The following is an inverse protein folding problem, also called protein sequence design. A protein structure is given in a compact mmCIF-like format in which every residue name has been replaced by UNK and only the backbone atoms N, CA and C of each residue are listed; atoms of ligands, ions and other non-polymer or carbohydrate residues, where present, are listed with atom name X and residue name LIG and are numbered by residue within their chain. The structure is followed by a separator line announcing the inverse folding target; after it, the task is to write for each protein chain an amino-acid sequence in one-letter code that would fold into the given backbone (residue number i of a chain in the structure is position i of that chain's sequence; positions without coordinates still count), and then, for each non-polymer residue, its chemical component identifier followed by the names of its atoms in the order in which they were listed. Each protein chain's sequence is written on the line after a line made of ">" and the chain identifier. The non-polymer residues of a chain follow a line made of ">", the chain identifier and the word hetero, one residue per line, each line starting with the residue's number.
data_IF_682110560054
#
_entry.id   IF_682110560054
#
_cell.length_a   1.000
_cell.length_b   1.000
_cell.length_c   1.000
_cell.angle_alpha   90.00
_cell.angle_beta   90.00
_cell.angle_gamma   90.00
#
_symmetry.space_group_name_H-M   'P 1'
#
loop_
_entity.id
_entity.type
_entity.pdbx_description
1 polymer ?
#
# COMPACT_ATOMS: atom_id res chain seq x y z
N UNK A 1 -5.69 5.10 5.86
CA UNK A 1 -5.48 4.06 5.59
C UNK A 1 -4.06 3.50 4.59
N UNK A 2 -3.71 2.82 4.66
CA UNK A 2 -2.80 2.05 3.59
C UNK A 2 -2.90 0.84 2.89
N UNK A 3 -2.82 0.83 1.56
CA UNK A 3 -3.70 -0.04 0.43
C UNK A 3 -2.45 -0.78 -0.54
N UNK A 4 -2.43 -2.07 -0.76
CA UNK A 4 -1.59 -2.31 -1.61
C UNK A 4 -2.98 -2.61 -2.90
N UNK A 5 -2.24 -2.60 -3.90
CA UNK A 5 -3.24 -2.14 -5.55
C UNK A 5 -2.04 -3.86 -6.32
N UNK A 6 -2.96 -3.94 -6.80
CA UNK A 6 -2.38 -4.89 -7.66
C UNK A 6 -2.30 -4.36 -9.40
N UNK A 7 -1.04 -4.49 -9.86
CA UNK A 7 -0.54 -4.09 -11.37
C UNK A 7 -2.01 -5.39 -12.11
N UNK A 8 -1.85 -4.31 -13.28
CA UNK A 8 -3.03 -4.78 -14.13
C UNK A 8 -2.28 -5.84 -14.83
N UNK A 9 -2.65 -6.74 -15.06
CA UNK A 9 -2.19 -8.05 -15.94
C UNK A 9 -1.91 -7.71 -18.09
N UNK A 10 -2.31 -6.75 -18.83
CA UNK A 10 -2.06 -6.28 -19.54
C UNK A 10 -0.92 -5.78 -19.86
N UNK A 11 -0.20 -5.22 -18.89
CA UNK A 11 1.05 -4.37 -20.06
C UNK A 11 2.50 -5.49 -20.09
N UNK A 12 2.05 -6.67 -20.07
CA UNK A 12 2.78 -7.63 -20.50
C UNK A 12 3.15 -7.89 -22.26
N UNK A 13 2.30 -7.48 -23.14
CA UNK A 13 2.07 -7.39 -24.42
C UNK A 13 2.28 -6.52 -25.26
N UNK A 14 3.53 -6.21 -25.53
CA UNK A 14 3.95 -5.33 -27.03
C UNK A 14 3.80 -3.59 -26.74
N UNK A 15 4.92 -3.77 -25.53
CA UNK A 15 5.86 -2.32 -25.66
C UNK A 15 6.85 -2.53 -26.54
N UNK A 16 7.00 -1.67 -27.78
CA UNK A 16 8.27 -1.73 -28.12
C UNK A 16 9.69 -1.35 -27.25
N UNK A 17 10.96 -1.76 -27.26
CA UNK A 17 11.77 -1.66 -26.92
C UNK A 17 12.61 -0.94 -26.46
N UNK A 18 11.95 0.36 -27.09
CA UNK A 18 12.72 2.09 -27.18
C UNK A 18 11.41 2.82 -26.66
N UNK A 19 10.36 2.43 -26.13
CA UNK A 19 9.24 3.36 -25.59
C UNK A 19 9.31 2.95 -23.98
N UNK A 20 9.85 2.26 -23.45
CA UNK A 20 9.49 1.68 -22.30
C UNK A 20 9.85 2.16 -21.26
N UNK A 21 10.97 3.14 -20.85
CA UNK A 21 11.34 3.47 -19.98
C UNK A 21 10.61 5.12 -19.09
N UNK A 22 9.39 5.03 -19.62
CA UNK A 22 8.37 6.40 -19.71
C UNK A 22 7.39 6.36 -19.14
N UNK A 23 6.35 5.20 -19.32
CA UNK A 23 5.26 4.72 -19.22
C UNK A 23 5.43 4.22 -17.88
N UNK A 24 4.30 4.69 -16.99
CA UNK A 24 3.75 4.27 -15.86
C UNK A 24 3.13 2.79 -15.93
N UNK A 25 3.18 2.11 -15.28
CA UNK A 25 2.15 0.73 -15.18
C UNK A 25 1.03 1.25 -14.27
N UNK A 26 -0.19 0.45 -14.88
CA UNK A 26 -1.51 0.89 -14.75
C UNK A 26 -1.62 -0.21 -13.80
N UNK A 27 -2.58 0.24 -12.54
CA UNK A 27 -2.98 -0.59 -11.33
C UNK A 27 -4.95 -0.80 -11.57
N UNK A 28 -5.14 -1.94 -10.55
CA UNK A 28 -6.08 -2.43 -10.55
C UNK A 28 -7.04 -1.13 -9.19
N UNK A 29 -7.70 -0.04 -9.55
CA UNK A 29 -7.56 0.70 -8.38
C UNK A 29 -8.76 -0.11 -6.94
N UNK A 30 -9.18 -0.98 -7.13
CA UNK A 30 -9.65 -1.67 -6.28
C UNK A 30 -8.72 -2.32 -5.39
N UNK A 31 -8.65 -2.06 -3.62
CA UNK A 31 -6.89 -2.38 -3.06
C UNK A 31 -7.05 -3.73 -3.24
N UNK A 32 -5.96 -4.81 -2.76
CA UNK A 32 -5.93 -5.77 -2.96
C UNK A 32 -5.75 -6.30 -0.84
N UNK A 33 -5.40 -5.35 -1.05
CA UNK A 33 -5.36 -5.21 1.40
C UNK A 33 -5.26 -4.20 1.22
N UNK A 34 -5.92 -3.71 2.53
CA UNK A 34 -6.09 -2.46 3.34
C UNK A 34 -5.46 -2.77 4.61
N UNK A 35 -4.57 -1.82 4.99
CA UNK A 35 -3.94 -2.01 6.39
C UNK A 35 -3.92 -0.82 7.29
N UNK A 36 -4.91 -0.24 8.12
CA UNK A 36 -4.71 0.51 9.65
C UNK A 36 -3.43 0.80 10.36
N UNK A 37 -2.79 1.74 9.80
CA UNK A 37 -1.79 1.56 10.73
C UNK A 37 -1.76 2.97 11.59
N UNK A 38 -2.03 2.35 13.08
CA UNK A 38 -1.33 2.58 14.34
C UNK A 38 -0.24 3.66 14.30
N UNK A 39 -0.09 4.79 15.58
CA UNK A 39 1.05 5.31 15.96
C UNK A 39 1.98 4.63 16.27
N UNK A 40 3.13 4.35 16.31
CA UNK A 40 4.06 3.88 16.37
C UNK A 40 4.02 1.92 15.83
N UNK A 41 3.41 1.89 14.91
CA UNK A 41 3.05 0.50 14.71
C UNK A 41 3.98 0.69 13.28
N UNK A 42 4.83 -0.75 13.14
CA UNK A 42 5.53 -1.02 12.03
C UNK A 42 4.83 -2.37 10.89
N UNK A 43 5.00 -1.60 9.49
CA UNK A 43 4.80 -2.60 8.64
C UNK A 43 6.14 -3.25 8.08
N UNK A 44 5.86 -4.53 7.71
CA UNK A 44 7.24 -5.51 6.90
C UNK A 44 6.51 -5.80 5.90
N UNK A 45 6.87 -5.26 4.42
CA UNK A 45 6.46 -6.07 3.42
C UNK A 45 7.47 -6.56 2.51
N UNK A 46 7.12 -7.69 2.01
CA UNK A 46 8.51 -8.56 1.73
C UNK A 46 7.47 -9.38 0.31
N UNK A 47 8.40 -9.57 -0.16
CA UNK A 47 7.69 -10.93 -1.30
C UNK A 47 7.31 -10.04 -2.76
N UNK A 48 5.96 -10.49 -2.93
CA UNK A 48 5.54 -10.06 -3.79
C UNK A 48 4.59 -8.97 -3.45
N UNK A 49 4.40 -8.77 -2.19
CA UNK A 49 3.93 -7.41 -1.74
C UNK A 49 5.09 -5.96 -2.18
N UNK A 50 6.12 -6.38 -1.75
CA UNK A 50 7.07 -5.51 -2.01
C UNK A 50 7.56 -5.51 -3.69
N UNK A 51 7.23 -6.85 -4.54
CA UNK A 51 8.16 -6.32 -6.22
C UNK A 51 7.18 -6.41 -7.04
N UNK A 52 5.62 -6.48 -6.60
CA UNK A 52 4.64 -6.79 -7.75
C UNK A 52 3.64 -6.41 -7.28
N UNK A 53 3.43 -5.45 -6.22
CA UNK A 53 2.49 -3.99 -5.66
C UNK A 53 2.35 -2.95 -5.24
N UNK A 54 1.53 -2.15 -5.96
CA UNK A 54 1.95 -0.86 -5.73
C UNK A 54 0.94 -0.60 -4.04
N UNK A 55 1.38 0.31 -3.34
CA UNK A 55 1.15 0.85 -2.25
C UNK A 55 1.23 1.81 -2.10
N UNK A 56 0.22 2.60 -1.41
CA UNK A 56 -0.17 4.12 -1.47
C UNK A 56 -0.72 4.30 -0.16
N UNK A 57 -1.23 5.37 0.46
CA UNK A 57 -2.26 6.70 0.99
C UNK A 57 -2.98 7.11 -0.34
N UNK A 58 -3.88 7.03 0.35
CA UNK A 58 -5.04 8.19 -0.11
C UNK A 58 -4.86 9.33 0.04
N UNK A 59 -5.34 10.81 -0.62
CA UNK A 59 -5.00 11.98 -0.20
C UNK A 59 -6.51 12.16 0.27
N UNK A 60 -7.22 12.03 1.50
CA UNK A 60 -7.98 12.00 1.96
C UNK A 60 -8.20 12.27 3.67
N UNK A 61 -9.27 13.23 4.45
CA UNK A 61 -8.89 13.90 5.46
C UNK A 61 -9.66 12.72 6.68
N UNK A 62 -10.16 11.68 6.70
CA UNK A 62 -10.78 10.82 7.24
C UNK A 62 -10.34 9.13 6.81
N UNK A 63 -10.18 8.26 7.43
CA UNK A 63 -10.53 6.83 7.22
C UNK A 63 -11.91 6.69 7.37
N UNK A 64 -12.64 6.12 6.90
CA UNK A 64 -14.12 5.43 7.11
C UNK A 64 -14.48 4.26 7.20
N UNK A 65 -14.37 3.56 7.84
CA UNK A 65 -14.54 2.15 7.93
C UNK A 65 -16.34 1.29 8.33
N UNK A 66 -16.38 0.66 7.58
CA UNK A 66 -17.64 0.26 7.60
C UNK A 66 -17.95 -1.71 8.24
N UNK A 67 -19.25 -1.22 9.21
CA UNK A 67 -19.35 -3.20 8.95
C UNK A 67 -20.21 -3.99 7.88
N UNK A 68 -19.55 -4.67 7.54
CA UNK A 68 -20.05 -5.75 6.06
C UNK A 68 -21.34 -6.54 6.52
N UNK A 69 -22.27 -6.99 5.81
CA UNK A 69 -23.28 -8.13 6.30
C UNK A 69 -22.80 -9.25 7.13
N UNK A 70 -21.71 -9.55 6.81
CA UNK A 70 -20.77 -10.71 7.36
C UNK A 70 -20.28 -10.73 8.64
N UNK A 71 -20.45 -9.49 9.48
CA UNK A 71 -19.66 -8.61 10.24
C UNK A 71 -18.31 -7.96 10.38
N UNK A 72 -17.69 -8.35 9.41
CA UNK A 72 -16.36 -7.48 8.68
C UNK A 72 -15.86 -6.31 8.89
N UNK A 73 -15.03 -6.27 9.04
CA UNK A 73 -14.95 -4.25 8.82
C UNK A 73 -13.80 -4.25 7.82
N UNK A 74 -14.89 -2.82 6.82
CA UNK A 74 -14.43 -2.90 5.07
C UNK A 74 -14.02 -1.49 5.31
N UNK A 75 -13.19 -0.75 4.07
CA UNK A 75 -12.88 -0.38 3.93
C UNK A 75 -13.88 0.91 3.04
N UNK A 76 -14.82 1.95 3.74
CA UNK A 76 -15.91 2.95 2.78
C UNK A 76 -15.74 2.79 1.47
N UNK A 77 -16.49 2.86 0.64
CA UNK A 77 -16.21 2.52 -0.77
C UNK A 77 -15.44 1.68 -1.66
N UNK A 78 -14.66 0.54 -0.76
CA UNK A 78 -13.69 0.60 -1.65
C UNK A 78 -13.90 -1.06 -1.75
N UNK A 79 -15.06 -1.71 -0.61
CA UNK A 79 -15.15 -3.06 -0.01
C UNK A 79 -14.45 -3.79 0.50
N UNK A 80 -13.41 -3.34 0.95
CA UNK A 80 -12.17 -4.26 1.57
C UNK A 80 -12.06 -4.44 2.98
N UNK A 81 -11.34 -5.66 3.20
CA UNK A 81 -11.70 -5.61 4.41
C UNK A 81 -10.34 -4.97 5.25
N UNK A 82 -10.56 -4.67 6.24
CA UNK A 82 -9.16 -3.89 6.99
C UNK A 82 -8.49 -5.25 7.44
N UNK A 83 -7.43 -5.32 6.98
CA UNK A 83 -6.55 -6.79 6.83
C UNK A 83 -6.12 -7.00 8.79
N UNK A 84 -5.95 -6.07 9.31
CA UNK A 84 -5.02 -6.36 10.60
C UNK A 84 -6.27 -5.45 11.38
N UNK A 85 -7.25 -5.55 11.16
CA UNK A 85 -8.19 -5.36 12.33
C UNK A 85 -8.41 -5.81 14.34
N UNK A 86 -8.24 -6.99 13.35
CA UNK A 86 -7.89 -7.88 15.07
C UNK A 86 -6.67 -7.52 15.98
N UNK A 87 -6.17 -6.75 15.66
CA UNK A 87 -4.64 -6.63 15.63
C UNK A 87 -5.11 -4.83 16.66
N UNK A 88 -5.50 -3.93 16.11
CA UNK A 88 -5.94 -2.25 16.08
C UNK A 88 -6.37 -2.31 17.77
N UNK A 89 -5.49 -1.48 18.44
CA UNK A 89 -5.65 -0.96 19.84
C UNK A 89 -5.79 0.01 20.29
N UNK A 90 -6.16 0.26 21.56
CA UNK A 90 -6.14 1.54 22.22
C UNK A 90 -7.21 2.78 21.22
N UNK A 91 -6.47 4.27 20.94
CA UNK A 91 -7.65 4.96 20.76
C UNK A 91 -8.45 4.98 18.94
N UNK A 92 -7.45 4.51 18.23
CA UNK A 92 -7.95 4.07 16.67
C UNK A 92 -8.66 2.87 16.81
N UNK A 93 -8.83 1.74 17.45
CA UNK A 93 -9.49 1.03 17.68
C UNK A 93 -10.75 1.11 18.57
N UNK A 94 -11.30 2.35 19.36
CA UNK A 94 -12.31 2.81 20.00
C UNK A 94 -13.14 3.76 18.77
N UNK A 95 -12.07 4.57 18.15
CA UNK A 95 -12.83 5.15 17.10
C UNK A 95 -13.67 4.66 16.14
N UNK A 96 -13.17 3.28 15.65
CA UNK A 96 -13.52 3.15 14.47
C UNK A 96 -14.69 1.33 14.37
N UNK A 97 -14.69 1.18 16.25
CA UNK A 97 -15.65 0.28 16.77
C UNK A 97 -17.18 0.81 16.70
N UNK A 98 -18.13 -0.59 16.07
CA UNK A 98 -18.00 -1.10 15.07
C UNK A 98 -17.95 -1.32 13.64
N UNK A 99 -18.24 0.73 13.18
CA UNK A 99 -18.15 1.41 12.31
C UNK A 99 -17.30 2.72 12.43
N UNK A 100 -17.07 3.51 11.77
CA UNK A 100 -16.75 4.93 12.56
C UNK A 100 -15.94 5.56 11.65
N UNK A 101 -15.27 6.87 11.47
CA UNK A 101 -14.95 7.66 11.01
C UNK A 101 -13.14 8.14 11.93
N UNK A 102 -12.19 8.15 11.53
CA UNK A 102 -10.81 8.48 11.83
C UNK A 102 -10.39 9.26 11.25
N UNK A 103 -10.46 10.86 12.08
CA UNK A 103 -10.17 12.05 11.44
C UNK A 103 -8.05 11.99 11.14
N UNK A 104 -7.73 12.15 10.14
CA UNK A 104 -6.55 11.91 9.78
C UNK A 104 -5.49 13.73 10.29
N UNK A 105 -4.36 13.22 10.95
CA UNK A 105 -3.54 14.48 11.02
C UNK A 105 -2.16 14.20 11.04
N UNK A 106 -0.98 15.22 11.20
CA UNK A 106 -0.01 14.67 10.91
C UNK A 106 0.96 13.61 11.21
N UNK A 107 1.06 12.85 9.99
CA UNK A 107 2.26 11.36 10.45
C UNK A 107 3.48 11.99 9.77
N UNK A 108 4.37 10.95 10.78
CA UNK A 108 5.70 10.62 10.52
C UNK A 108 5.74 9.00 10.38
N UNK A 109 6.43 8.92 9.28
CA UNK A 109 6.54 7.58 8.67
C UNK A 109 8.29 7.21 8.93
N UNK A 110 8.95 6.41 9.04
CA UNK A 110 9.90 6.09 8.84
C UNK A 110 10.37 4.56 8.21
N UNK A 111 10.62 4.75 7.03
CA UNK A 111 10.68 3.96 5.74
C UNK A 111 12.19 3.07 5.88
N UNK A 112 12.82 1.73 6.24
CA UNK A 112 13.75 1.51 5.86
C UNK A 112 14.03 0.61 4.92
N UNK A 113 14.68 0.40 3.73
CA UNK A 113 14.92 -0.52 3.30
C UNK A 113 16.55 -0.95 2.81
N UNK A 114 16.66 -2.36 2.61
CA UNK A 114 17.86 -2.47 1.80
C UNK A 114 17.78 -2.17 0.32
N UNK A 115 19.09 -1.61 0.01
CA UNK A 115 19.36 -1.18 -1.53
C UNK A 115 20.58 -1.53 -1.79
N UNK A 116 20.63 -2.94 -2.99
CA UNK A 116 21.13 -3.45 -3.49
C UNK A 116 22.52 -2.46 -4.34
N UNK A 117 23.92 -3.12 -4.02
CA UNK A 117 24.69 -1.94 -4.14
C UNK A 117 25.39 -2.07 -5.68
N UNK A 118 24.60 -0.95 -6.79
CA UNK A 118 25.26 -1.02 -7.74
C UNK A 118 26.33 -0.72 -7.87
N UNK A 119 27.27 -1.43 -8.62
CA UNK A 119 28.71 -1.16 -9.11
C UNK A 119 28.55 -0.91 -10.34
N UNK A 120 28.58 0.63 -10.59
CA UNK A 120 28.94 1.32 -11.78
C UNK A 120 30.36 0.35 -12.32
N UNK A 121 30.52 -0.86 -12.74
CA UNK A 121 31.61 -1.37 -13.86
C UNK A 121 31.98 -0.86 -14.66
N UNK A 122 31.61 0.75 -15.56
CA UNK A 122 32.12 1.66 -16.50
C UNK A 122 33.16 2.11 -16.63
N UNK A 123 34.04 2.19 -15.34
CA UNK A 123 35.49 2.77 -14.89
C UNK A 123 36.61 1.83 -15.10
N UNK A 124 36.31 0.43 -15.64
CA UNK A 124 37.40 -0.15 -15.27
C UNK A 124 38.17 -1.21 -16.24
N UNK A 125 37.65 -0.78 -17.01
CA UNK A 125 38.37 -0.98 -18.73
C UNK A 125 39.08 -0.38 -19.00
N UNK A 126 40.38 -0.34 -18.19
CA UNK A 126 41.51 0.90 -18.46
C UNK A 126 42.76 -0.25 -19.70
N UNK A 127 42.76 0.25 -20.52
CA UNK A 127 44.57 0.17 -21.16
C UNK A 127 44.15 1.31 -22.47
#
# INVERSE_FOLDING_TARGET
>A
MFHYYQYTSGDALSVPHDASLQAGRAINPRPVLSVLLEPCSAIVTTSSLYTSHLHGIEEIGEDVVRINEDGEPTVAGLEVSVANWHLLTGAPARALHPGGALKRGTRYSLTCRDVTKVMSAKSFLRR
#
